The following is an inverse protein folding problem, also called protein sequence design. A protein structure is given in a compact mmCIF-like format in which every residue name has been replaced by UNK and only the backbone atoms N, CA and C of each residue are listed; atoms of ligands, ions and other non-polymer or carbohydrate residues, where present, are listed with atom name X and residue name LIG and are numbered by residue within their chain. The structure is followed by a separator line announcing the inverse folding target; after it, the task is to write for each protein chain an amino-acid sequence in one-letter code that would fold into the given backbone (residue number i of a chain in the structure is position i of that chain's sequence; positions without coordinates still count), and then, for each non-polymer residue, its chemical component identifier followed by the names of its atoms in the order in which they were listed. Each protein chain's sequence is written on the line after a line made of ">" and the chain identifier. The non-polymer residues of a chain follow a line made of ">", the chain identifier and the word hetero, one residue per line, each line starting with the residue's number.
data_IF_343131787675
#
_entry.id   IF_343131787675
#
_cell.length_a   1.000
_cell.length_b   1.000
_cell.length_c   1.000
_cell.angle_alpha   90.00
_cell.angle_beta   90.00
_cell.angle_gamma   90.00
#
_symmetry.space_group_name_H-M   'P 1'
#
loop_
_entity.id
_entity.type
_entity.pdbx_description
1 polymer ?
#
# COMPACT_ATOMS: atom_id res chain seq x y z
N UNK A 1 17.25 -28.03 -5.50
CA UNK A 1 16.56 -26.55 -5.41
C UNK A 1 15.01 -27.06 -6.30
N UNK A 2 14.33 -26.50 -6.17
CA UNK A 2 13.02 -26.50 -7.15
C UNK A 2 13.62 -26.43 -8.45
N UNK A 3 12.89 -26.75 -9.38
CA UNK A 3 12.60 -26.37 -10.93
C UNK A 3 12.20 -25.12 -11.50
N UNK A 4 11.39 -24.66 -10.37
CA UNK A 4 10.73 -23.10 -10.15
C UNK A 4 11.96 -22.28 -10.00
N UNK A 5 13.31 -22.15 -8.93
CA UNK A 5 13.84 -21.28 -8.93
C UNK A 5 15.11 -21.42 -10.01
N UNK A 6 15.14 -22.24 -10.77
CA UNK A 6 16.18 -22.52 -11.43
C UNK A 6 15.51 -21.71 -13.03
N UNK A 7 14.13 -21.89 -12.85
CA UNK A 7 13.13 -20.99 -14.27
C UNK A 7 12.88 -19.72 -14.03
N UNK A 8 12.96 -19.21 -13.12
CA UNK A 8 12.41 -18.09 -12.54
C UNK A 8 14.35 -17.14 -12.55
N UNK A 9 15.00 -17.90 -12.01
CA UNK A 9 16.55 -17.68 -12.33
C UNK A 9 16.88 -17.55 -13.79
N UNK A 10 16.66 -18.72 -14.83
CA UNK A 10 16.62 -18.19 -16.39
C UNK A 10 16.06 -17.40 -17.13
N UNK A 11 14.41 -17.31 -16.55
CA UNK A 11 13.89 -16.26 -17.26
C UNK A 11 14.20 -14.92 -16.78
N UNK A 12 14.70 -14.52 -15.33
CA UNK A 12 15.23 -13.57 -14.82
C UNK A 12 16.35 -13.07 -15.55
N UNK A 13 16.91 -13.86 -16.40
CA UNK A 13 18.25 -13.68 -16.88
C UNK A 13 17.79 -12.97 -18.09
N UNK A 14 17.30 -13.80 -18.52
CA UNK A 14 16.82 -13.96 -20.47
C UNK A 14 15.64 -12.36 -20.86
N UNK A 15 14.66 -12.25 -19.82
CA UNK A 15 13.93 -11.49 -20.37
C UNK A 15 14.38 -10.07 -19.62
N UNK A 16 14.94 -10.16 -18.46
CA UNK A 16 15.36 -8.77 -17.67
C UNK A 16 14.26 -8.42 -16.95
N UNK A 17 13.74 -9.10 -15.74
CA UNK A 17 13.38 -8.49 -14.44
C UNK A 17 13.87 -7.10 -14.15
N UNK A 18 12.87 -6.06 -13.54
CA UNK A 18 13.47 -4.68 -13.20
C UNK A 18 14.09 -4.74 -12.70
N UNK A 19 15.99 -4.50 -13.01
CA UNK A 19 17.30 -4.01 -11.99
C UNK A 19 16.28 -3.44 -10.94
N UNK A 20 17.39 -4.12 -9.44
CA UNK A 20 17.24 -3.92 -8.69
C UNK A 20 17.03 -3.08 -8.61
N UNK A 21 17.68 -1.74 -9.04
CA UNK A 21 17.47 -0.05 -9.07
C UNK A 21 16.04 0.82 -9.60
N UNK A 22 15.43 -0.49 -10.17
CA UNK A 22 14.19 0.01 -10.77
C UNK A 22 12.72 -0.47 -9.61
N UNK A 23 13.30 -1.29 -9.13
CA UNK A 23 12.28 -1.69 -7.80
C UNK A 23 12.39 -0.81 -6.94
N UNK A 24 13.72 -0.19 -6.51
CA UNK A 24 13.92 0.83 -4.98
C UNK A 24 13.65 2.01 -5.72
N UNK A 25 13.58 2.58 -6.50
CA UNK A 25 12.82 3.14 -6.91
C UNK A 25 10.99 3.98 -7.19
N UNK A 26 10.68 2.75 -7.73
CA UNK A 26 9.41 2.40 -8.04
C UNK A 26 8.55 2.50 -6.43
N UNK A 27 9.59 1.51 -5.43
CA UNK A 27 8.80 1.69 -4.01
C UNK A 27 9.59 3.01 -3.31
N UNK A 28 10.53 3.64 -3.77
CA UNK A 28 10.68 5.22 -2.90
C UNK A 28 9.47 6.18 -3.46
N UNK A 29 9.19 6.17 -4.60
CA UNK A 29 8.29 6.91 -5.12
C UNK A 29 6.80 6.58 -4.80
N UNK A 30 6.64 5.21 -4.65
CA UNK A 30 5.22 5.03 -3.53
C UNK A 30 5.53 5.20 -2.09
N UNK A 31 6.22 5.43 -1.28
CA UNK A 31 6.50 5.98 0.11
C UNK A 31 6.49 7.60 0.25
N UNK A 32 7.03 8.01 -0.38
CA UNK A 32 7.25 9.53 -0.96
C UNK A 32 5.91 10.27 -1.44
N UNK A 33 4.89 9.46 -1.78
CA UNK A 33 3.13 9.41 -1.91
C UNK A 33 2.33 9.16 -0.58
N UNK A 34 2.95 8.09 -0.13
CA UNK A 34 2.14 8.20 1.42
C UNK A 34 2.59 9.01 2.18
N UNK A 35 3.29 9.49 2.59
CA UNK A 35 4.60 11.14 3.58
C UNK A 35 3.67 11.71 3.06
N UNK A 36 3.28 11.69 1.74
CA UNK A 36 2.68 13.37 1.23
C UNK A 36 1.49 13.44 1.68
N UNK A 37 0.38 11.91 1.70
CA UNK A 37 -0.60 12.12 1.86
C UNK A 37 -1.11 12.05 3.56
N UNK A 38 -0.13 11.84 3.84
CA UNK A 38 0.02 11.86 5.63
C UNK A 38 0.21 13.50 5.96
N UNK A 39 0.96 13.74 5.19
CA UNK A 39 1.49 15.39 5.46
C UNK A 39 0.38 16.89 5.16
N UNK A 40 -0.34 16.06 4.21
CA UNK A 40 -1.41 16.67 3.38
C UNK A 40 -2.64 16.97 4.84
N UNK A 41 -2.57 15.27 5.30
CA UNK A 41 -3.76 15.44 6.39
C UNK A 41 -3.52 16.18 7.47
N UNK A 42 -2.22 16.11 7.93
CA UNK A 42 -1.78 16.50 9.16
C UNK A 42 -1.64 17.89 9.16
N UNK A 43 -1.32 18.74 8.14
CA UNK A 43 -1.54 20.26 7.62
C UNK A 43 -3.16 20.73 7.55
N UNK A 44 -3.56 19.52 7.26
CA UNK A 44 -5.24 20.20 7.04
C UNK A 44 -5.97 20.36 8.55
N UNK A 45 -5.24 19.76 9.49
CA UNK A 45 -5.60 19.68 10.95
C UNK A 45 -5.08 20.65 11.53
N UNK A 46 -4.16 21.73 11.10
CA UNK A 46 -3.23 22.41 11.44
C UNK A 46 -3.90 24.09 11.70
N UNK A 47 -4.20 24.45 12.67
CA UNK A 47 -4.37 25.78 12.94
C UNK A 47 -3.59 27.20 11.99
N UNK A 48 -2.35 27.17 11.95
CA UNK A 48 -1.45 27.27 10.94
C UNK A 48 -1.52 26.42 9.46
N UNK A 49 -2.34 26.76 8.52
CA UNK A 49 -2.63 25.95 7.58
C UNK A 49 -1.77 27.12 6.34
N UNK A 50 -0.81 26.46 6.35
CA UNK A 50 -0.16 27.07 5.23
C UNK A 50 -0.01 26.32 3.81
N UNK A 51 -1.15 27.63 2.80
CA UNK A 51 -1.38 27.08 1.84
C UNK A 51 -0.47 26.77 0.62
N UNK A 52 0.67 27.36 1.21
CA UNK A 52 1.93 26.70 0.40
C UNK A 52 2.44 25.19 0.68
N UNK A 53 2.34 25.02 2.06
CA UNK A 53 3.00 23.55 2.35
C UNK A 53 1.78 22.46 2.01
N UNK A 54 0.65 22.96 1.91
CA UNK A 54 -0.65 22.17 1.52
C UNK A 54 -0.87 21.49 -0.11
N UNK A 55 -0.89 23.06 -0.95
CA UNK A 55 -0.29 22.62 -2.38
C UNK A 55 0.79 21.86 -2.52
N UNK A 56 2.06 21.71 -1.88
CA UNK A 56 3.17 21.31 -2.36
C UNK A 56 3.27 19.37 -1.91
N UNK A 57 1.71 19.13 -0.56
CA UNK A 57 1.93 17.87 -0.53
C UNK A 57 0.98 17.04 -1.93
N UNK A 58 0.01 17.87 -2.21
CA UNK A 58 -0.72 17.59 -3.33
C UNK A 58 -0.14 17.32 -4.43
N UNK A 59 1.15 18.30 -4.83
CA UNK A 59 1.73 18.18 -5.41
C UNK A 59 2.53 16.72 -5.95
N UNK A 60 3.49 16.88 -4.61
CA UNK A 60 3.92 15.66 -4.89
C UNK A 60 3.36 14.22 -4.27
N UNK A 61 2.40 14.22 -4.18
CA UNK A 61 1.44 13.30 -4.46
C UNK A 61 1.03 12.86 -5.71
N UNK A 62 0.58 13.93 -6.73
CA UNK A 62 0.60 13.61 -7.94
C UNK A 62 1.45 13.47 -8.27
N UNK A 63 2.45 14.28 -8.54
CA UNK A 63 4.01 13.60 -9.24
C UNK A 63 4.08 12.11 -8.68
N UNK A 64 3.88 11.69 -7.61
CA UNK A 64 4.38 10.19 -7.13
C UNK A 64 3.11 8.83 -7.95
N UNK A 65 2.18 9.02 -8.30
CA UNK A 65 1.08 8.66 -8.85
C UNK A 65 1.65 8.58 -10.54
N UNK A 66 1.88 9.89 -10.86
CA UNK A 66 2.28 9.62 -12.48
C UNK A 66 3.34 8.99 -12.54
N UNK A 67 4.63 9.22 -11.45
CA UNK A 67 5.89 8.48 -11.65
C UNK A 67 5.53 7.11 -11.75
N UNK A 68 4.64 6.89 -10.81
CA UNK A 68 4.77 5.20 -10.67
C UNK A 68 3.94 4.27 -11.82
N UNK A 69 2.87 5.61 -12.70
CA UNK A 69 2.26 4.88 -13.65
C UNK A 69 3.09 5.07 -14.82
N UNK A 70 3.88 5.80 -15.10
CA UNK A 70 4.98 6.09 -16.13
C UNK A 70 6.17 4.56 -15.83
N UNK A 71 6.76 4.31 -14.69
CA UNK A 71 7.24 3.38 -14.49
C UNK A 71 6.73 1.80 -14.80
N UNK A 72 5.26 1.76 -14.64
CA UNK A 72 5.25 0.58 -14.96
C UNK A 72 4.50 0.47 -16.28
N UNK A 73 4.25 1.20 -16.92
CA UNK A 73 4.24 1.82 -18.42
C UNK A 73 5.44 1.28 -19.29
N UNK A 74 6.44 1.65 -18.76
CA UNK A 74 8.12 1.58 -19.15
C UNK A 74 8.47 0.22 -18.94
N UNK A 75 8.33 -0.61 -18.03
CA UNK A 75 8.36 -2.13 -17.29
C UNK A 75 7.82 -3.07 -17.98
N UNK A 76 6.24 -2.49 -18.52
CA UNK A 76 5.76 -3.40 -19.52
C UNK A 76 6.00 -3.47 -20.78
N UNK A 77 6.18 -2.62 -21.54
CA UNK A 77 7.18 -2.23 -22.32
C UNK A 77 8.59 -2.90 -23.01
N UNK A 78 9.28 -2.64 -22.56
CA UNK A 78 10.60 -3.07 -22.11
C UNK A 78 10.30 -4.64 -21.99
N UNK A 79 9.74 -5.17 -21.31
CA UNK A 79 9.71 -6.67 -21.14
C UNK A 79 8.93 -7.01 -22.17
N UNK A 80 7.65 -6.69 -22.56
CA UNK A 80 7.22 -6.53 -24.22
C UNK A 80 8.06 -7.08 -25.30
N UNK A 81 8.89 -5.94 -25.44
CA UNK A 81 10.14 -5.82 -26.66
C UNK A 81 10.77 -7.12 -26.22
N UNK A 82 11.71 -7.48 -24.70
CA UNK A 82 12.59 -8.86 -24.98
C UNK A 82 11.63 -10.10 -25.23
N UNK A 83 9.99 -10.16 -24.70
CA UNK A 83 9.51 -11.61 -25.33
C UNK A 83 9.48 -11.60 -26.35
N UNK A 84 9.25 -10.59 -27.38
CA UNK A 84 9.14 -11.01 -28.91
C UNK A 84 10.42 -11.66 -29.19
N UNK A 85 11.39 -11.70 -28.44
CA UNK A 85 12.45 -12.22 -29.43
C UNK A 85 12.58 -13.74 -29.63
N UNK A 86 11.52 -14.24 -28.53
CA UNK A 86 11.31 -15.49 -28.37
C UNK A 86 11.65 -16.71 -29.55
N UNK A 87 12.60 -17.35 -29.47
CA UNK A 87 12.32 -18.62 -30.47
C UNK A 87 11.86 -19.81 -30.57
N UNK A 88 11.30 -20.36 -31.30
CA UNK A 88 10.20 -21.47 -31.09
C UNK A 88 11.41 -22.66 -30.60
N UNK A 89 12.87 -23.18 -30.56
CA UNK A 89 13.81 -23.98 -30.24
C UNK A 89 13.70 -23.83 -28.84
N UNK A 90 13.41 -22.86 -28.14
CA UNK A 90 13.76 -22.38 -26.47
C UNK A 90 12.74 -23.17 -25.67
N UNK A 91 12.49 -24.56 -25.82
CA UNK A 91 12.61 -25.84 -24.36
C UNK A 91 11.10 -25.41 -23.64
N UNK A 92 9.99 -24.55 -23.77
CA UNK A 92 9.28 -24.32 -22.61
C UNK A 92 7.82 -24.90 -23.38
N UNK A 93 7.48 -26.38 -23.36
CA UNK A 93 6.32 -26.81 -23.41
C UNK A 93 5.00 -25.76 -22.95
N UNK A 94 3.93 -25.33 -23.95
CA UNK A 94 3.15 -24.84 -22.93
C UNK A 94 2.21 -25.03 -21.86
N UNK A 95 2.69 -26.86 -21.58
CA UNK A 95 1.56 -27.34 -20.68
C UNK A 95 2.47 -27.16 -19.45
N UNK A 96 4.18 -26.66 -19.48
CA UNK A 96 4.72 -26.30 -18.40
C UNK A 96 4.47 -24.88 -18.03
N UNK A 97 4.70 -23.95 -19.04
CA UNK A 97 4.30 -22.63 -18.77
C UNK A 97 2.82 -22.68 -18.37
N UNK A 98 1.84 -23.28 -18.83
CA UNK A 98 0.21 -23.42 -17.78
C UNK A 98 0.60 -23.57 -16.59
N UNK A 99 0.70 -24.59 -16.17
CA UNK A 99 1.32 -25.28 -15.01
C UNK A 99 1.82 -24.42 -13.84
N UNK A 100 3.00 -23.62 -14.62
CA UNK A 100 3.85 -22.46 -13.80
C UNK A 100 3.23 -21.62 -13.47
N UNK A 101 2.14 -21.00 -14.54
CA UNK A 101 1.23 -20.00 -14.29
C UNK A 101 0.24 -20.34 -12.94
N UNK A 102 -0.46 -21.16 -12.86
CA UNK A 102 -1.20 -21.84 -11.82
C UNK A 102 -0.46 -21.80 -10.77
N UNK A 103 0.94 -22.30 -10.49
CA UNK A 103 1.71 -22.21 -9.13
C UNK A 103 1.87 -21.04 -8.68
N UNK A 104 1.82 -20.48 -9.80
CA UNK A 104 2.22 -19.05 -9.08
C UNK A 104 0.60 -18.06 -8.81
N UNK A 105 -0.26 -18.24 -9.77
CA UNK A 105 -1.36 -17.77 -9.38
C UNK A 105 -1.73 -18.36 -7.55
N UNK A 106 -1.91 -19.59 -7.51
CA UNK A 106 -1.69 -20.34 -6.11
C UNK A 106 -0.76 -19.59 -5.06
N UNK A 107 -0.23 -19.22 -5.34
CA UNK A 107 0.72 -18.94 -4.53
C UNK A 107 0.80 -17.01 -4.28
N UNK A 108 0.30 -16.31 -5.15
CA UNK A 108 -0.19 -14.75 -5.06
C UNK A 108 -1.75 -14.96 -4.26
N UNK A 109 -2.18 -15.87 -4.70
CA UNK A 109 -3.33 -16.10 -4.01
C UNK A 109 -3.37 -16.44 -2.08
N UNK A 110 -2.66 -17.41 -1.99
CA UNK A 110 -2.42 -17.70 -0.51
C UNK A 110 -1.48 -16.54 0.38
N UNK A 111 -1.07 -16.10 -0.62
CA UNK A 111 -0.26 -14.50 -0.04
C UNK A 111 -1.23 -13.44 0.24
N UNK A 112 -2.29 -13.68 -0.13
CA UNK A 112 -3.11 -12.36 -0.40
C UNK A 112 -4.29 -12.47 1.01
N UNK A 113 -4.67 -14.37 1.01
CA UNK A 113 -5.02 -14.60 2.40
C UNK A 113 -4.34 -14.46 3.35
N UNK A 114 -2.87 -14.34 3.39
CA UNK A 114 -2.46 -14.19 4.69
C UNK A 114 -2.25 -12.89 5.09
N UNK A 115 -2.16 -11.55 3.72
CA UNK A 115 -2.42 -10.32 4.13
C UNK A 115 -3.05 -9.50 4.65
N UNK A 116 -4.60 -10.32 4.18
CA UNK A 116 -6.18 -10.25 4.58
C UNK A 116 -5.88 -10.13 6.18
N UNK A 117 -5.48 -11.71 6.66
CA UNK A 117 -5.52 -12.40 7.76
C UNK A 117 -4.99 -11.12 8.66
N UNK A 118 -3.64 -10.86 8.39
CA UNK A 118 -2.63 -10.01 9.42
C UNK A 118 -3.07 -8.68 9.24
N UNK A 119 -4.08 -7.75 8.31
CA UNK A 119 -4.77 -6.91 8.25
C UNK A 119 -5.71 -6.71 9.30
N UNK A 120 -6.31 -7.80 9.52
CA UNK A 120 -7.43 -8.29 10.37
C UNK A 120 -7.11 -8.13 11.65
N UNK A 121 -5.99 -9.12 11.58
CA UNK A 121 -5.56 -9.14 13.23
C UNK A 121 -4.99 -8.03 14.16
N UNK A 122 -4.05 -7.33 12.79
CA UNK A 122 -3.36 -6.01 13.58
C UNK A 122 -4.82 -4.70 13.52
N UNK A 123 -6.08 -4.94 12.81
CA UNK A 123 -6.67 -3.53 12.96
C UNK A 123 -7.97 -4.30 14.17
N UNK A 124 -8.13 -5.82 14.82
CA UNK A 124 -8.76 -6.09 15.85
C UNK A 124 -7.60 -5.35 16.92
N UNK A 125 -6.51 -5.74 17.25
CA UNK A 125 -5.84 -5.52 18.53
C UNK A 125 -5.18 -4.17 18.60
N UNK A 126 -5.64 -3.37 17.46
CA UNK A 126 -5.38 -1.62 17.24
C UNK A 126 -7.03 -1.12 17.86
N UNK A 127 -8.26 -1.96 17.66
CA UNK A 127 -9.36 -1.43 18.10
C UNK A 127 -9.59 -1.74 19.59
N UNK A 128 -8.88 -2.86 19.96
CA UNK A 128 -8.53 -3.89 21.27
C UNK A 128 -8.03 -2.74 22.23
N UNK A 129 -7.08 -2.57 21.84
CA UNK A 129 -6.26 -1.75 22.58
C UNK A 129 -6.80 -0.30 22.49
N UNK A 130 -6.95 0.85 21.68
CA UNK A 130 -7.69 1.73 21.64
C UNK A 130 -9.05 1.70 22.53
N UNK A 131 -9.82 0.92 22.63
CA UNK A 131 -11.32 0.96 23.74
C UNK A 131 -10.97 0.36 24.83
N UNK A 132 -9.63 -0.35 25.52
CA UNK A 132 -9.14 -0.62 26.22
C UNK A 132 -8.01 0.88 27.55
N UNK A 133 -7.37 1.40 26.37
CA UNK A 133 -7.49 2.61 27.06
C UNK A 133 -8.40 3.52 26.98
N UNK A 134 -8.76 3.92 25.85
CA UNK A 134 -10.37 4.66 26.13
C UNK A 134 -10.99 4.57 27.46
N UNK A 135 -11.42 3.45 27.81
CA UNK A 135 -12.16 2.74 28.95
C UNK A 135 -11.19 3.20 30.34
N UNK A 136 -10.01 2.88 30.25
CA UNK A 136 -9.20 3.25 31.32
C UNK A 136 -9.22 4.80 31.42
N UNK A 137 -8.91 5.48 30.75
CA UNK A 137 -9.37 6.90 30.89
C UNK A 137 -10.57 7.65 31.06
N UNK A 138 -11.74 6.95 31.03
CA UNK A 138 -12.81 7.44 31.08
C UNK A 138 -13.37 6.86 33.08
N UNK A 139 -12.83 5.55 33.35
CA UNK A 139 -12.47 5.60 34.33
C UNK A 139 -11.86 6.34 35.38
N UNK A 140 -10.57 6.75 35.15
CA UNK A 140 -9.71 7.67 35.76
C UNK A 140 -10.86 9.16 35.62
N UNK A 141 -11.18 9.45 34.89
CA UNK A 141 -12.29 10.92 34.96
C UNK A 141 -13.15 10.85 35.80
N UNK A 142 -13.82 9.68 35.78
CA UNK A 142 -14.74 9.44 36.68
C UNK A 142 -14.28 9.31 37.94
N UNK A 143 -13.44 8.17 38.38
CA UNK A 143 -12.96 8.48 39.77
C UNK A 143 -12.48 9.77 40.41
N UNK A 144 -11.49 10.42 39.16
CA UNK A 144 -11.12 12.21 39.98
C UNK A 144 -12.25 13.17 40.03
N UNK A 145 -13.20 12.95 39.14
CA UNK A 145 -14.56 13.81 39.45
C UNK A 145 -15.17 13.10 40.62
N UNK A 146 -14.93 12.10 41.19
CA UNK A 146 -15.76 11.97 42.32
C UNK A 146 -14.58 12.44 43.50
N UNK A 147 -13.60 12.96 43.15
CA UNK A 147 -12.41 13.15 44.54
C UNK A 147 -12.87 14.66 44.57
N UNK A 148 -12.95 15.00 43.37
CA UNK A 148 -13.14 16.86 43.57
C UNK A 148 -14.39 17.19 43.99
N UNK A 149 -13.97 18.49 44.24
CA UNK A 149 -15.51 19.05 45.26
C UNK A 149 -15.95 20.13 44.07
N UNK A 150 -16.73 20.23 44.07
CA UNK A 150 -17.69 21.01 43.03
C UNK A 150 -17.04 22.26 42.92
N UNK A 151 -16.55 23.19 43.49
CA UNK A 151 -15.72 24.16 43.58
C UNK A 151 -14.49 24.11 42.29
N UNK A 152 -13.51 22.97 42.78
CA UNK A 152 -12.36 22.62 41.84
C UNK A 152 -13.33 21.97 40.60
N UNK A 153 -14.39 21.55 40.29
CA UNK A 153 -15.17 21.19 38.86
C UNK A 153 -15.10 22.09 38.04
N UNK A 154 -15.99 23.53 38.71
CA UNK A 154 -15.77 24.93 38.53
C UNK A 154 -14.78 25.74 37.89
N UNK A 155 -13.84 25.60 38.91
CA UNK A 155 -13.07 25.76 38.38
C UNK A 155 -11.68 25.28 36.57
N UNK A 156 -12.09 23.80 37.22
CA UNK A 156 -11.74 22.81 35.94
C UNK A 156 -12.44 23.17 34.48
N UNK A 157 -13.82 23.58 34.44
CA UNK A 157 -14.50 23.79 33.68
C UNK A 157 -13.87 25.13 33.23
N UNK A 158 -13.97 26.62 34.36
CA UNK A 158 -14.13 27.53 33.34
C UNK A 158 -12.33 27.79 32.84
N UNK A 159 -11.33 26.85 33.51
CA UNK A 159 -10.16 26.61 32.50
C UNK A 159 -10.47 26.21 31.31
N UNK A 160 -11.45 24.68 31.02
CA UNK A 160 -11.41 24.55 29.57
C UNK A 160 -12.26 25.36 28.61
N UNK A 161 -13.39 26.46 29.31
CA UNK A 161 -14.15 27.00 28.38
C UNK A 161 -12.95 28.74 28.00
N UNK A 162 -12.17 28.78 28.88
CA UNK A 162 -10.97 30.10 28.74
C UNK A 162 -9.95 29.60 27.49
N UNK A 163 -9.83 27.89 27.73
CA UNK A 163 -8.67 27.71 27.10
C UNK A 163 -9.71 26.85 25.64
N UNK A 164 -11.03 27.14 25.29
CA UNK A 164 -11.57 26.62 24.31
C UNK A 164 -11.70 27.94 23.79
N UNK A 165 -12.20 29.10 24.05
CA UNK A 165 -12.19 30.68 23.96
C UNK A 165 -11.14 30.92 23.28
N UNK A 166 -9.77 30.86 24.00
CA UNK A 166 -8.60 31.33 23.64
C UNK A 166 -7.72 30.74 22.19
N UNK A 167 -7.94 29.10 22.26
CA UNK A 167 -8.07 28.30 21.23
C UNK A 167 -8.21 29.24 19.30
N UNK A 168 -9.29 29.67 19.52
CA UNK A 168 -9.68 30.31 18.03
C UNK A 168 -10.35 28.84 17.37
N UNK A 169 -10.65 27.48 18.09
CA UNK A 169 -11.20 26.77 17.29
C UNK A 169 -12.35 26.02 17.55
N UNK A 170 -13.73 26.19 16.29
CA UNK A 170 -15.25 25.64 16.87
C UNK A 170 -14.65 24.13 17.21
N UNK A 171 -15.67 23.78 18.52
CA UNK A 171 -15.98 22.47 18.62
C UNK A 171 -15.97 21.59 17.26
N UNK A 172 -16.51 21.98 16.36
CA UNK A 172 -16.78 21.01 14.86
C UNK A 172 -15.34 20.71 14.51
N UNK A 173 -14.58 21.89 14.27
CA UNK A 173 -12.91 22.02 14.03
C UNK A 173 -12.55 20.39 14.94
N UNK A 174 -11.98 20.87 16.07
CA UNK A 174 -12.09 19.90 16.93
C UNK A 174 -12.22 18.52 17.34
N UNK A 175 -13.89 18.31 16.96
CA UNK A 175 -14.40 17.10 16.58
C UNK A 175 -14.13 16.17 15.25
N UNK A 176 -13.96 17.00 14.29
CA UNK A 176 -13.42 16.27 12.54
C UNK A 176 -12.17 15.95 12.68
N UNK A 177 -11.24 16.65 13.36
CA UNK A 177 -9.82 16.75 13.41
C UNK A 177 -9.63 15.75 14.06
N UNK A 178 -10.35 15.05 15.29
CA UNK A 178 -10.03 14.04 15.92
C UNK A 178 -10.58 12.88 15.34
N UNK A 179 -11.75 12.95 14.58
CA UNK A 179 -12.36 11.73 13.76
C UNK A 179 -11.52 11.30 12.53
N UNK A 180 -11.04 12.32 12.51
CA UNK A 180 -9.98 12.19 11.01
C UNK A 180 -8.84 11.21 11.76
N UNK A 181 -8.37 11.87 12.48
CA UNK A 181 -7.04 10.99 13.07
C UNK A 181 -7.88 9.66 13.40
N UNK A 182 -8.51 9.68 13.98
CA UNK A 182 -9.11 7.93 14.26
C UNK A 182 -9.47 7.33 13.06
N UNK A 183 -9.80 7.66 11.84
CA UNK A 183 -9.47 7.09 10.76
C UNK A 183 -8.15 6.40 9.92
N UNK A 184 -7.55 7.70 10.13
CA UNK A 184 -6.07 7.37 9.80
C UNK A 184 -5.33 6.45 10.44
N UNK A 185 -5.62 6.57 11.88
CA UNK A 185 -5.48 5.11 12.72
C UNK A 185 -5.68 3.67 12.39
N UNK A 186 -7.14 3.75 11.49
CA UNK A 186 -7.37 2.30 10.89
C UNK A 186 -6.98 1.54 9.51
N UNK A 187 -7.05 2.96 9.21
CA UNK A 187 -6.48 2.98 7.47
C UNK A 187 -4.69 3.02 7.44
N UNK A 188 -4.06 3.09 8.80
CA UNK A 188 -2.57 3.06 8.52
C UNK A 188 -2.08 1.44 8.68
N UNK A 189 -2.52 0.30 9.16
CA UNK A 189 -2.47 -0.85 9.57
C UNK A 189 -2.87 -1.43 7.84
N UNK A 190 -4.05 -1.12 7.32
CA UNK A 190 -4.43 -1.44 5.98
C UNK A 190 -3.51 -1.21 5.12
N UNK A 191 -2.70 0.28 4.76
CA UNK A 191 -1.89 0.13 3.65
C UNK A 191 -0.65 -0.35 4.27
N UNK A 192 -0.17 -0.77 5.15
CA UNK A 192 1.10 -1.16 6.00
C UNK A 192 1.43 -2.54 5.26
N UNK A 193 -0.14 -3.12 5.49
CA UNK A 193 -0.19 -4.81 5.19
C UNK A 193 0.00 -4.77 3.76
N UNK A 194 -0.61 -3.82 3.03
CA UNK A 194 -0.80 -4.20 1.21
C UNK A 194 0.57 -3.56 0.93
N UNK A 195 1.41 -2.48 1.63
CA UNK A 195 2.51 -2.34 1.49
C UNK A 195 4.07 -3.64 1.02
N UNK A 196 3.71 -4.63 2.40
CA UNK A 196 4.21 -5.82 2.87
C UNK A 196 3.83 -6.82 2.40
N UNK A 197 2.33 -7.31 1.45
CA UNK A 197 2.41 -8.13 0.62
C UNK A 197 3.12 -7.48 -0.71
N UNK A 198 2.72 -6.49 -1.09
CA UNK A 198 3.19 -6.17 -2.46
C UNK A 198 4.90 -5.98 -2.84
N UNK A 199 5.24 -5.56 -1.94
CA UNK A 199 6.88 -6.28 -2.08
C UNK A 199 7.54 -7.95 -1.53
N UNK A 200 6.46 -8.75 -0.82
CA UNK A 200 7.00 -9.72 -1.42
C UNK A 200 6.16 -10.87 -2.11
N UNK A 201 5.03 -10.26 -2.83
CA UNK A 201 4.72 -10.46 -4.22
C UNK A 201 4.92 -9.51 -5.16
N UNK A 202 6.17 -8.78 -5.11
CA UNK A 202 6.69 -8.23 -6.40
C UNK A 202 7.36 -9.46 -7.36
N UNK A 203 8.54 -9.72 -7.17
CA UNK A 203 9.30 -10.75 -8.24
C UNK A 203 8.04 -11.80 -8.64
N UNK A 204 7.08 -12.48 -7.93
CA UNK A 204 6.47 -13.60 -8.36
C UNK A 204 5.36 -12.76 -9.95
N UNK A 205 4.53 -11.75 -9.10
CA UNK A 205 4.02 -10.81 -10.15
C UNK A 205 4.93 -10.43 -11.72
N UNK A 206 6.35 -10.20 -11.39
CA UNK A 206 6.72 -10.08 -12.65
C UNK A 206 7.70 -11.21 -13.69
N UNK A 207 7.64 -12.49 -12.84
CA UNK A 207 7.59 -13.75 -13.19
C UNK A 207 6.24 -14.14 -14.31
N UNK A 208 5.01 -14.00 -13.61
CA UNK A 208 3.64 -14.16 -14.09
C UNK A 208 3.67 -13.37 -15.13
N UNK A 209 3.44 -11.76 -14.83
CA UNK A 209 3.85 -10.93 -16.21
C UNK A 209 4.75 -11.59 -17.36
N UNK A 210 6.08 -11.95 -17.25
CA UNK A 210 6.47 -12.92 -17.83
C UNK A 210 6.16 -14.13 -18.92
N UNK A 211 5.30 -14.51 -18.06
CA UNK A 211 4.90 -16.35 -18.33
C UNK A 211 4.11 -16.01 -19.29
N UNK A 212 2.98 -15.11 -19.04
CA UNK A 212 2.32 -14.21 -19.60
C UNK A 212 2.10 -14.17 -21.24
N UNK A 213 3.21 -13.25 -21.03
CA UNK A 213 3.55 -12.21 -22.52
C UNK A 213 4.32 -13.66 -23.29
N UNK A 214 4.63 -14.32 -23.16
CA UNK A 214 5.46 -15.64 -23.75
C UNK A 214 4.61 -16.98 -23.80
N UNK A 215 3.71 -17.01 -23.52
CA UNK A 215 2.38 -18.00 -23.48
C UNK A 215 1.57 -17.09 -24.39
N UNK A 216 1.06 -16.00 -24.42
CA UNK A 216 0.57 -15.31 -25.91
C UNK A 216 1.40 -14.96 -26.84
N UNK A 217 2.66 -14.98 -27.23
CA UNK A 217 3.56 -14.99 -27.81
C UNK A 217 3.34 -16.55 -28.58
N UNK A 218 3.74 -18.27 -28.19
CA UNK A 218 3.42 -18.79 -28.26
C UNK A 218 2.22 -19.32 -28.79
N UNK A 219 0.92 -19.02 -28.45
CA UNK A 219 -0.27 -19.03 -29.02
C UNK A 219 -0.24 -17.99 -30.17
N UNK A 220 0.06 -17.23 -30.28
CA UNK A 220 0.07 -16.26 -31.42
C UNK A 220 1.13 -17.00 -32.82
N UNK A 221 2.04 -17.12 -32.84
CA UNK A 221 3.14 -18.48 -33.82
C UNK A 221 1.97 -19.25 -34.03
N UNK A 222 1.60 -20.20 -33.06
CA UNK A 222 0.60 -21.20 -33.59
C UNK A 222 -0.07 -21.18 -34.60
N UNK A 223 -1.37 -20.14 -34.08
CA UNK A 223 -2.44 -19.30 -35.00
C UNK A 223 -2.01 -19.10 -36.07
N UNK A 224 -0.57 -18.45 -36.60
CA UNK A 224 -0.28 -18.19 -37.70
C UNK A 224 0.07 -19.38 -38.78
N UNK A 225 0.58 -20.14 -38.00
CA UNK A 225 1.01 -21.46 -38.38
C UNK A 225 -0.19 -22.15 -39.42
N UNK A 226 -0.96 -22.50 -38.23
CA UNK A 226 -2.55 -22.89 -39.15
C UNK A 226 -3.29 -22.09 -40.24
N UNK A 227 -2.99 -20.85 -40.74
CA UNK A 227 -3.75 -20.10 -41.24
C UNK A 227 -2.94 -19.93 -42.74
N UNK A 228 -1.39 -20.39 -42.51
CA UNK A 228 -0.89 -20.40 -43.76
C UNK A 228 -0.90 -21.63 -44.58
N UNK A 229 -1.76 -22.28 -44.16
CA UNK A 229 -1.77 -23.82 -44.84
C UNK A 229 -3.59 -23.61 -46.06
#
# INVERSE_FOLDING_TARGET
>A
MSNYYYLVKETSKAYGLLSWVDKVLYYFIMIIGFISAIGFFNESQSYNQSETMGLTYIILGAASYFGSKYWRNKIAKERWLKTKGFSEDDILNINSIDALIDELEKNLSSLKTVSQWAVGVLTTLLVLISTLMGNAIFKFIDIALKILKDEDIKMISDMFVKEYNNSGSSIFEIIFGNAGNLLLLFVFPIAIGYLLFSTVSFIRKQVLGVLYDVRYHFLLHFDKKDNDI
#
